data_IF_432388133071
#
_entry.id   IF_432388133071
#
_cell.length_a   1.000
_cell.length_b   1.000
_cell.length_c   1.000
_cell.angle_alpha   90.00
_cell.angle_beta   90.00
_cell.angle_gamma   90.00
#
_symmetry.space_group_name_H-M   'P 1'
#
loop_
_entity.id
_entity.type
_entity.pdbx_description
1 polymer ?
#
# COMPACT_ATOMS: atom_id res chain seq x y z
N UNK A 1 -6.84 12.06 -13.02
CA UNK A 1 -5.37 11.66 -13.47
C UNK A 1 -4.11 11.82 -13.01
N UNK A 2 -2.82 12.38 -12.50
CA UNK A 2 -1.91 12.55 -12.19
C UNK A 2 -1.48 11.94 -12.80
N UNK A 3 -0.34 11.92 -14.40
CA UNK A 3 0.29 10.99 -14.84
C UNK A 3 1.71 10.96 -13.68
N UNK A 4 2.14 9.77 -13.06
CA UNK A 4 3.18 9.92 -12.63
C UNK A 4 4.50 9.67 -13.18
N UNK A 5 5.43 10.48 -12.74
CA UNK A 5 7.03 10.87 -13.32
C UNK A 5 7.39 8.99 -13.52
N UNK A 6 8.28 9.26 -14.45
CA UNK A 6 9.11 7.91 -14.97
C UNK A 6 9.61 7.28 -14.12
N UNK A 7 10.30 8.62 -13.02
CA UNK A 7 11.08 8.08 -11.83
C UNK A 7 10.37 7.06 -10.78
N UNK A 8 9.52 7.81 -10.15
CA UNK A 8 7.68 7.59 -9.46
C UNK A 8 7.85 6.03 -9.95
N UNK A 9 7.23 6.17 -11.08
CA UNK A 9 6.57 4.78 -11.47
C UNK A 9 7.24 3.73 -11.42
N UNK A 10 8.90 3.68 -11.57
CA UNK A 10 9.98 2.76 -11.48
C UNK A 10 10.27 2.67 -9.77
N UNK A 11 10.16 3.64 -8.95
CA UNK A 11 10.33 3.35 -7.48
C UNK A 11 9.30 2.32 -7.18
N UNK A 12 7.84 2.76 -7.37
CA UNK A 12 6.72 2.25 -7.33
C UNK A 12 6.30 0.90 -7.75
N UNK A 13 6.73 0.44 -8.99
CA UNK A 13 6.95 -0.97 -9.22
C UNK A 13 8.32 -1.76 -8.77
N UNK A 14 9.29 -1.32 -7.95
CA UNK A 14 10.31 -1.94 -7.15
C UNK A 14 9.37 -1.98 -6.35
N UNK A 15 9.17 -1.12 -5.42
CA UNK A 15 8.12 -1.69 -3.89
C UNK A 15 7.15 -2.62 -4.25
N UNK A 16 6.09 -2.90 -5.67
CA UNK A 16 5.03 -3.56 -5.78
C UNK A 16 5.72 -5.11 -5.96
N UNK A 17 7.09 -5.15 -6.55
CA UNK A 17 7.75 -6.45 -6.51
C UNK A 17 8.32 -6.88 -5.37
N UNK A 18 8.53 -6.79 -4.09
CA UNK A 18 9.17 -7.09 -2.95
C UNK A 18 7.94 -7.26 -2.32
N UNK A 19 6.79 -7.07 -2.27
CA UNK A 19 5.48 -6.82 -1.23
C UNK A 19 4.89 -8.20 -1.97
N UNK A 20 5.04 -8.77 -2.56
CA UNK A 20 4.61 -9.84 -3.28
C UNK A 20 3.99 -10.92 -2.53
N UNK A 21 2.71 -11.42 -2.84
CA UNK A 21 2.51 -12.57 -1.30
C UNK A 21 2.87 -13.77 -2.11
N UNK A 22 3.42 -14.96 -0.68
CA UNK A 22 3.92 -16.39 -1.55
C UNK A 22 3.51 -16.70 -2.61
N UNK A 23 4.26 -16.98 -4.10
CA UNK A 23 3.56 -17.48 -4.94
C UNK A 23 3.25 -18.73 -5.17
N UNK A 24 2.32 -18.70 -6.54
CA UNK A 24 1.74 -20.13 -6.24
C UNK A 24 3.12 -20.74 -7.48
N UNK A 25 2.99 -22.31 -7.54
CA UNK A 25 3.57 -22.80 -8.41
C UNK A 25 3.19 -22.03 -9.99
N UNK A 26 2.05 -21.89 -10.39
CA UNK A 26 1.45 -21.72 -11.61
C UNK A 26 1.98 -20.07 -11.72
N UNK A 27 2.27 -19.32 -10.15
CA UNK A 27 2.85 -18.12 -11.08
C UNK A 27 3.97 -17.85 -10.65
N UNK A 28 4.69 -18.75 -10.40
CA UNK A 28 5.94 -18.77 -10.61
C UNK A 28 6.83 -19.06 -12.00
N UNK A 29 5.77 -19.60 -12.44
CA UNK A 29 6.12 -20.30 -13.92
C UNK A 29 5.74 -19.30 -14.67
N UNK A 30 5.04 -17.52 -14.43
CA UNK A 30 5.04 -16.74 -15.25
C UNK A 30 3.12 -17.10 -16.16
N UNK A 31 2.82 -18.48 -15.41
CA UNK A 31 1.18 -18.97 -16.29
C UNK A 31 0.13 -18.13 -15.66
N UNK A 32 0.61 -17.81 -14.00
CA UNK A 32 -0.41 -17.16 -13.86
C UNK A 32 -0.57 -15.81 -13.10
N UNK A 33 -1.35 -14.62 -13.01
CA UNK A 33 -1.21 -13.47 -11.91
C UNK A 33 -0.77 -14.44 -10.42
N UNK A 34 -0.06 -13.78 -9.63
CA UNK A 34 -0.23 -14.11 -8.12
C UNK A 34 -1.02 -13.59 -7.30
N UNK A 35 -1.38 -12.69 -7.60
CA UNK A 35 -2.47 -12.07 -6.55
C UNK A 35 -4.04 -12.87 -7.44
N UNK A 36 -4.39 -12.70 -8.57
CA UNK A 36 -5.85 -13.03 -8.24
C UNK A 36 -5.93 -14.85 -8.70
N UNK A 37 -4.41 -15.10 -9.57
CA UNK A 37 -4.55 -16.74 -10.12
C UNK A 37 -5.03 -16.47 -11.87
N UNK A 38 -5.75 -15.57 -12.28
CA UNK A 38 -5.71 -15.49 -13.80
C UNK A 38 -4.86 -15.65 -14.41
N UNK A 39 -4.93 -16.45 -15.96
CA UNK A 39 -3.82 -16.69 -16.73
C UNK A 39 -2.94 -15.76 -17.24
N UNK A 40 -1.85 -15.09 -17.37
CA UNK A 40 -1.03 -14.48 -17.88
C UNK A 40 -0.47 -14.79 -19.43
N UNK A 41 -0.09 -13.93 -19.91
CA UNK A 41 0.65 -13.71 -21.08
C UNK A 41 1.97 -12.50 -21.51
N UNK A 42 1.81 -12.57 -22.63
CA UNK A 42 3.02 -11.55 -22.69
C UNK A 42 2.71 -10.22 -22.63
N UNK A 43 1.63 -9.83 -22.63
CA UNK A 43 0.82 -8.45 -21.71
C UNK A 43 0.81 -8.29 -20.83
N UNK A 44 1.13 -9.50 -19.88
CA UNK A 44 1.34 -9.24 -18.33
C UNK A 44 2.12 -8.29 -18.25
N UNK A 45 2.31 -7.98 -16.82
CA UNK A 45 3.54 -6.86 -16.52
C UNK A 45 4.62 -8.21 -15.84
N UNK A 46 6.04 -7.58 -15.75
CA UNK A 46 6.92 -8.80 -15.19
C UNK A 46 7.32 -7.93 -14.12
N UNK A 47 7.47 -8.71 -12.84
CA UNK A 47 7.64 -8.11 -11.69
C UNK A 47 9.08 -8.56 -11.56
N UNK A 48 9.95 -8.92 -12.30
CA UNK A 48 11.51 -8.99 -12.50
C UNK A 48 11.86 -9.70 -13.74
N UNK A 49 13.21 -9.22 -13.84
CA UNK A 49 13.58 -9.54 -14.85
C UNK A 49 14.27 -10.70 -15.48
N UNK A 50 14.34 -11.37 -13.85
CA UNK A 50 15.11 -12.62 -13.56
C UNK A 50 14.12 -13.59 -13.21
N UNK A 51 12.70 -13.40 -12.91
CA UNK A 51 11.75 -13.94 -12.26
C UNK A 51 10.70 -14.28 -13.26
N UNK A 52 9.83 -15.54 -13.84
CA UNK A 52 9.12 -15.66 -14.74
C UNK A 52 7.72 -14.96 -14.61
N UNK A 53 7.92 -14.57 -12.89
CA UNK A 53 6.45 -13.65 -12.49
C UNK A 53 5.78 -12.49 -13.11
N UNK A 54 4.44 -13.25 -13.49
CA UNK A 54 3.31 -12.22 -14.14
C UNK A 54 2.74 -12.05 -13.22
N UNK A 55 2.41 -10.71 -13.50
CA UNK A 55 1.03 -9.96 -12.72
C UNK A 55 0.14 -9.10 -13.89
N UNK A 56 -1.22 -9.61 -14.16
CA UNK A 56 -1.63 -9.05 -14.52
C UNK A 56 -2.48 -7.22 -14.99
N UNK A 57 -2.93 -6.66 -15.75
CA UNK A 57 -2.68 -5.16 -15.77
C UNK A 57 -3.69 -4.68 -14.24
N UNK A 58 -4.70 -5.52 -14.20
CA UNK A 58 -5.82 -4.97 -13.18
C UNK A 58 -5.55 -5.06 -11.70
N UNK A 59 -4.51 -5.84 -11.27
CA UNK A 59 -3.61 -6.27 -10.22
C UNK A 59 -2.42 -5.16 -10.28
N UNK A 60 -2.04 -4.96 -11.18
CA UNK A 60 -0.54 -4.35 -11.19
C UNK A 60 -1.31 -2.86 -11.03
N UNK A 61 -2.69 -2.25 -11.70
CA UNK A 61 -2.90 -0.80 -11.65
C UNK A 61 -3.43 -0.35 -10.06
N UNK A 62 -3.79 -1.80 -9.48
CA UNK A 62 -4.50 -1.67 -7.98
C UNK A 62 -3.49 -1.56 -7.23
N UNK A 63 -2.42 -2.26 -7.27
CA UNK A 63 -1.40 -1.93 -6.52
C UNK A 63 -0.36 -0.77 -7.04
N UNK A 64 -0.44 -0.32 -8.15
CA UNK A 64 0.18 1.00 -8.42
C UNK A 64 -0.76 2.33 -7.34
N UNK A 65 -2.37 2.09 -7.97
CA UNK A 65 -3.06 3.19 -7.51
C UNK A 65 -2.91 3.03 -5.49
N UNK A 66 -2.60 2.23 -5.31
CA UNK A 66 -2.42 1.60 -3.84
C UNK A 66 -0.96 2.44 -2.91
N UNK A 67 -0.14 2.12 -3.43
CA UNK A 67 0.67 2.98 -3.24
C UNK A 67 0.81 4.49 -3.50
N UNK A 68 0.57 4.81 -4.41
CA UNK A 68 -0.05 6.11 -5.31
C UNK A 68 -0.39 6.78 -3.91
N UNK A 69 -1.53 6.43 -3.81
CA UNK A 69 -2.87 7.14 -2.80
C UNK A 69 -2.01 6.74 -0.92
N UNK A 70 -1.27 6.02 -1.36
CA UNK A 70 -0.82 5.62 0.30
C UNK A 70 0.23 7.02 0.88
N UNK A 71 1.17 6.91 -0.26
CA UNK A 71 2.27 8.04 -0.11
C UNK A 71 1.68 9.95 -0.26
N UNK A 72 0.41 9.62 -1.09
CA UNK A 72 0.10 10.95 -1.46
C UNK A 72 -0.60 11.33 0.26
N UNK A 73 -1.00 10.74 1.05
CA UNK A 73 -1.95 10.72 1.73
C UNK A 73 -0.74 10.69 3.05
N UNK A 74 -0.01 9.95 3.36
CA UNK A 74 1.22 9.99 4.04
C UNK A 74 2.13 11.28 4.08
N UNK A 75 2.45 11.63 2.79
CA UNK A 75 3.24 12.47 2.37
C UNK A 75 2.09 14.20 3.11
N UNK A 76 1.01 14.22 3.23
CA UNK A 76 0.23 15.54 3.79
C UNK A 76 0.10 15.49 5.16
N UNK A 77 0.40 14.01 5.54
CA UNK A 77 0.38 13.75 7.48
C UNK A 77 1.53 14.54 7.96
N UNK A 78 2.52 14.46 6.90
CA UNK A 78 3.89 14.86 7.34
C UNK A 78 3.76 16.46 7.43
N UNK A 79 3.50 16.85 6.76
CA UNK A 79 3.38 17.92 6.26
C UNK A 79 2.09 19.32 7.07
N UNK A 80 0.88 18.46 7.37
CA UNK A 80 0.18 19.18 7.97
C UNK A 80 0.33 19.55 9.35
N UNK A 81 -0.27 20.28 9.99
CA UNK A 81 0.03 20.55 11.54
C UNK A 81 -0.69 20.12 12.06
N UNK A 82 -2.52 20.16 12.06
CA UNK A 82 -3.55 19.30 12.01
C UNK A 82 -3.39 18.00 12.23
N UNK A 83 -3.22 17.62 11.03
CA UNK A 83 -2.35 15.86 10.83
C UNK A 83 -1.49 15.45 12.00
N UNK A 84 -0.36 16.19 12.11
CA UNK A 84 0.40 15.86 13.27
C UNK A 84 0.33 15.96 14.96
N UNK A 85 -0.68 17.18 15.11
CA UNK A 85 -1.47 17.42 16.41
C UNK A 85 -2.95 15.93 16.43
N UNK A 86 -3.37 14.83 15.77
CA UNK A 86 -4.15 14.50 15.65
C UNK A 86 -5.68 14.84 15.66
N UNK A 87 -5.84 16.61 15.25
CA UNK A 87 -6.41 17.22 14.84
C UNK A 87 -7.39 16.80 13.67
N UNK A 88 -9.08 17.03 13.58
CA UNK A 88 -9.24 16.88 12.08
C UNK A 88 -8.60 18.06 10.70
N UNK A 89 -8.82 17.38 10.16
CA UNK A 89 -8.11 17.93 8.74
C UNK A 89 -8.98 17.41 7.78
N UNK A 90 -9.42 18.29 6.67
CA UNK A 90 -10.52 17.41 6.10
C UNK A 90 -10.02 16.91 4.84
N UNK A 91 -8.53 17.89 4.49
CA UNK A 91 -7.99 17.07 3.42
C UNK A 91 -7.07 15.96 3.42
N UNK A 92 -6.49 15.99 4.86
CA UNK A 92 -6.08 14.55 5.15
C UNK A 92 -7.26 13.32 5.16
N UNK A 93 -8.29 13.49 5.77
CA UNK A 93 -9.59 12.75 5.91
C UNK A 93 -9.99 12.42 4.29
N UNK A 94 -10.26 13.53 2.94
CA UNK A 94 -10.38 13.22 1.82
C UNK A 94 -9.13 12.26 1.53
N UNK A 95 -8.02 12.82 1.18
CA UNK A 95 -6.64 11.68 0.85
C UNK A 95 -7.34 10.38 1.46
N UNK A 96 -7.10 9.92 2.38
CA UNK A 96 -7.40 8.87 3.23
C UNK A 96 -8.63 7.85 2.58
N UNK A 97 -9.81 9.00 2.57
CA UNK A 97 -11.03 8.36 1.77
C UNK A 97 -11.13 7.65 0.64
N UNK A 98 -9.77 7.84 -0.38
CA UNK A 98 -9.73 8.02 -1.77
C UNK A 98 -8.26 6.60 -1.43
N UNK A 99 -7.35 6.79 -0.77
CA UNK A 99 -7.15 5.55 -0.63
C UNK A 99 -7.69 4.15 -0.14
N UNK A 100 -8.54 4.62 1.00
CA UNK A 100 -9.30 3.05 1.35
C UNK A 100 -10.14 2.65 -0.36
N UNK A 101 -10.54 3.08 -1.10
CA UNK A 101 -11.27 2.98 -2.55
C UNK A 101 -10.11 2.09 -3.24
N UNK A 102 -8.51 1.83 -2.96
CA UNK A 102 -7.84 1.26 -3.45
C UNK A 102 -7.34 -0.15 -2.70
N UNK A 103 -7.60 -0.40 -1.78
CA UNK A 103 -7.39 -1.52 -1.21
C UNK A 103 -7.99 -2.86 -1.35
N UNK A 104 -9.30 -3.00 -1.85
CA UNK A 104 -9.91 -4.06 -1.90
C UNK A 104 -9.04 -4.52 -3.55
N UNK A 105 -8.90 -3.59 -4.46
CA UNK A 105 -8.00 -3.50 -5.80
C UNK A 105 -6.94 -4.30 -5.94
N UNK A 106 -6.09 -3.81 -4.85
CA UNK A 106 -4.48 -4.14 -4.21
C UNK A 106 -4.61 -5.50 -3.48
N UNK A 107 -5.59 -6.11 -3.86
CA UNK A 107 -5.68 -7.51 -2.48
C UNK A 107 -4.98 -7.34 -1.46
N UNK A 108 -5.45 -5.93 -0.33
CA UNK A 108 -4.61 -5.69 0.82
C UNK A 108 -6.09 -5.72 1.72
N UNK A 109 -5.56 -5.26 3.26
CA UNK A 109 -6.16 -5.35 4.10
C UNK A 109 -6.06 -3.95 4.87
N UNK A 110 -7.16 -3.20 5.79
CA UNK A 110 -7.09 -1.83 6.37
C UNK A 110 -6.94 -2.72 7.98
N UNK A 111 -5.66 -2.91 8.41
CA UNK A 111 -5.20 -3.39 9.40
C UNK A 111 -4.57 -3.06 10.16
N UNK A 112 -4.30 -2.39 11.81
CA UNK A 112 -3.98 -1.85 12.47
C UNK A 112 -2.39 -2.68 12.79
N UNK A 113 -1.44 -2.03 12.27
CA UNK A 113 -0.30 -3.23 12.52
C UNK A 113 -0.07 -3.25 13.98
N UNK A 114 -0.13 -2.04 14.70
CA UNK A 114 0.05 -2.48 16.61
C UNK A 114 -0.67 -3.36 17.11
N UNK A 115 -2.19 -3.46 16.57
CA UNK A 115 -3.15 -4.54 17.09
C UNK A 115 -3.56 -5.50 16.80
N UNK A 116 -3.08 -5.71 15.40
CA UNK A 116 -3.89 -6.65 14.13
C UNK A 116 -5.17 -6.52 14.13
N UNK A 117 -6.24 -5.62 14.35
CA UNK A 117 -7.31 -5.37 14.00
C UNK A 117 -7.54 -4.42 12.84
N UNK A 118 -9.05 -5.03 12.62
CA UNK A 118 -9.53 -4.04 11.14
C UNK A 118 -9.33 -2.77 12.05
N UNK A 119 -9.16 -2.07 10.78
CA UNK A 119 -9.42 -0.30 10.69
C UNK A 119 -11.12 -0.17 10.76
N UNK A 120 -11.45 0.52 11.73
CA UNK A 120 -12.85 1.15 11.41
C UNK A 120 -13.25 2.19 10.80
N UNK A 121 -14.13 2.39 10.22
CA UNK A 121 -15.06 3.47 9.25
C UNK A 121 -15.04 4.52 10.11
N UNK A 122 -14.83 4.60 11.35
CA UNK A 122 -15.09 5.72 12.59
C UNK A 122 -14.03 6.86 13.40
N UNK A 123 -12.72 5.44 13.24
CA UNK A 123 -11.49 5.98 14.15
C UNK A 123 -10.30 6.65 12.93
N UNK A 124 -10.00 7.46 13.64
CA UNK A 124 -8.73 8.31 12.86
C UNK A 124 -7.59 7.19 12.77
N UNK A 125 -7.17 6.54 11.70
CA UNK A 125 -6.04 5.70 11.32
C UNK A 125 -5.17 6.48 10.32
N UNK A 126 -3.49 6.40 11.01
CA UNK A 126 -2.76 7.07 9.97
C UNK A 126 -1.75 6.04 9.25
N UNK A 127 -1.37 6.84 7.88
CA UNK A 127 -0.47 5.77 7.39
C UNK A 127 0.58 6.26 8.05
N UNK A 128 1.66 4.85 8.31
CA UNK A 128 2.91 4.82 8.67
C UNK A 128 3.93 4.49 8.06
N UNK A 129 5.02 4.84 8.00
CA UNK A 129 6.62 3.61 7.44
C UNK A 129 6.67 2.94 8.75
N UNK A 130 6.57 2.07 8.81
CA UNK A 130 7.24 1.00 9.71
C UNK A 130 8.68 0.82 9.27
N UNK A 131 9.77 1.28 9.84
CA UNK A 131 10.68 0.57 9.69
C UNK A 131 11.12 -0.88 10.21
N UNK A 132 11.52 -2.26 9.30
CA UNK A 132 11.44 -3.39 9.74
C UNK A 132 13.22 -3.18 9.26
N UNK A 133 13.66 -4.38 10.24
CA UNK A 133 15.07 -4.62 9.48
C UNK A 133 15.59 -4.74 9.31
N UNK A 134 15.43 -4.62 7.54
CA UNK A 134 15.51 -4.66 5.94
C UNK A 134 15.15 -2.93 5.57
N UNK A 135 14.10 -2.63 5.69
CA UNK A 135 12.78 -1.54 4.72
C UNK A 135 12.16 -1.47 5.90
N UNK A 136 11.55 -0.33 4.95
CA UNK A 136 10.54 1.09 6.05
C UNK A 136 8.94 0.11 5.01
N UNK A 137 8.46 0.03 5.18
CA UNK A 137 6.65 -1.09 4.29
C UNK A 137 5.67 0.08 5.58
N UNK A 138 4.76 0.75 4.22
CA UNK A 138 3.76 1.14 4.63
C UNK A 138 2.38 0.54 4.95
N UNK A 139 2.31 1.33 6.34
CA UNK A 139 0.92 0.40 6.88
C UNK A 139 0.49 1.85 7.63
N UNK A 140 -0.27 0.89 8.14
CA UNK A 140 -1.86 1.98 9.21
C UNK A 140 -2.01 2.21 10.78
N UNK A 141 -1.83 2.56 11.73
CA UNK A 141 -1.87 2.38 12.68
C UNK A 141 -3.15 3.46 13.37
N UNK A 142 -3.94 2.65 14.25
CA UNK A 142 -5.14 3.50 14.69
C UNK A 142 -4.72 4.24 15.87
N UNK A 143 -5.59 5.58 16.20
CA UNK A 143 -4.88 6.57 17.15
C UNK A 143 -5.02 5.67 18.32
N UNK A 144 -5.56 4.84 19.35
CA UNK A 144 -5.45 4.43 20.19
C UNK A 144 -4.46 3.63 20.33
N UNK A 145 -3.39 3.31 19.11
CA UNK A 145 -2.37 2.56 19.31
C UNK A 145 -0.97 3.50 19.34
N UNK A 146 -1.51 4.25 18.41
CA UNK A 146 -0.51 5.69 18.25
C UNK A 146 -0.01 6.25 19.63
N UNK A 147 -1.39 6.25 20.53
CA UNK A 147 -1.31 7.12 21.69
C UNK A 147 -0.54 6.10 22.71
N UNK A 148 -0.65 4.61 22.36
CA UNK A 148 0.13 4.04 23.76
C UNK A 148 1.56 3.62 23.02
N UNK A 149 1.93 3.69 21.82
CA UNK A 149 3.25 3.42 21.68
C UNK A 149 4.07 5.34 21.71
N UNK A 150 3.68 5.95 21.54
CA UNK A 150 4.42 7.33 22.30
C UNK A 150 4.20 7.45 23.42
N UNK A 151 3.72 6.62 24.56
CA UNK A 151 3.75 6.95 25.79
C UNK A 151 4.58 5.69 26.32
N UNK A 152 5.25 4.81 25.69
CA UNK A 152 5.84 3.89 25.99
C UNK A 152 7.40 4.09 25.36
N UNK A 153 8.17 5.22 24.73
CA UNK A 153 8.81 5.92 24.51
C UNK A 153 9.37 7.14 25.70
#
# INVERSE_FOLDING_TARGET
>A
MTVLPPEELHRLHQLITWEYPPPTSSALEGRACAWCGTATDESAISMSPLDPCRVCLTCYAGQLAWFATWYDWHSHVLGCAHCRQGRTCHVGRGRRTLHELTVEAAHRELICFSCHQPLGNTEPALPVLWMGDSRDYPGYVDAPCLTKEAAAR
#
